data_IF_982620330562
#
_entry.id   IF_982620330562
#
_cell.length_a   1.000
_cell.length_b   1.000
_cell.length_c   1.000
_cell.angle_alpha   90.00
_cell.angle_beta   90.00
_cell.angle_gamma   90.00
#
_symmetry.space_group_name_H-M   'P 1'
#
loop_
_entity.id
_entity.type
_entity.pdbx_description
1 polymer ?
#
# COMPACT_ATOMS: atom_id res chain seq x y z
N UNK A 1 -16.70 32.93 -17.09
CA UNK A 1 -16.75 31.23 -17.39
C UNK A 1 -15.50 30.25 -16.53
N UNK A 2 -15.56 30.20 -15.12
CA UNK A 2 -14.38 29.67 -14.37
C UNK A 2 -15.27 28.32 -12.88
N UNK A 3 -15.74 27.51 -13.86
CA UNK A 3 -16.03 26.27 -13.01
C UNK A 3 -15.12 25.18 -12.97
N UNK A 4 -14.01 25.83 -11.79
CA UNK A 4 -13.23 24.71 -11.01
C UNK A 4 -14.01 23.81 -10.49
N UNK A 5 -14.73 23.17 -10.10
CA UNK A 5 -15.41 22.24 -8.78
C UNK A 5 -14.63 22.63 -7.67
N UNK A 6 -14.45 22.49 -6.34
CA UNK A 6 -14.00 22.39 -5.33
C UNK A 6 -13.89 21.01 -4.88
N UNK A 7 -13.36 19.92 -6.02
CA UNK A 7 -13.19 18.61 -5.78
C UNK A 7 -11.49 18.51 -5.19
N UNK A 8 -11.29 19.25 -4.55
CA UNK A 8 -9.87 19.75 -4.09
C UNK A 8 -9.83 18.99 -2.56
N UNK A 9 -10.70 17.77 -1.86
CA UNK A 9 -10.09 17.22 -0.75
C UNK A 9 -9.31 15.94 -1.53
N UNK A 10 -8.59 15.84 -2.53
CA UNK A 10 -7.52 15.22 -2.71
C UNK A 10 -6.72 15.37 -1.59
N UNK A 11 -6.51 15.08 -0.31
CA UNK A 11 -5.46 15.14 0.42
C UNK A 11 -4.32 14.34 -0.25
N UNK A 12 -3.66 14.95 -1.13
CA UNK A 12 -2.57 14.21 -1.84
C UNK A 12 -1.46 13.46 -0.65
N UNK A 13 -1.77 12.35 -0.17
CA UNK A 13 -0.95 12.07 0.05
C UNK A 13 0.27 11.89 -1.25
N UNK A 14 1.07 12.59 -0.79
CA UNK A 14 2.05 12.57 -1.95
C UNK A 14 3.25 10.90 -2.24
N UNK A 15 1.94 10.19 -2.58
CA UNK A 15 3.46 8.78 -2.94
C UNK A 15 3.00 8.63 -4.39
N UNK A 16 4.12 8.91 -4.78
CA UNK A 16 4.93 8.99 -6.08
C UNK A 16 4.04 7.71 -6.89
N UNK A 17 3.93 7.95 -8.04
CA UNK A 17 3.66 6.88 -8.83
C UNK A 17 4.60 5.23 -8.58
N UNK A 18 6.08 5.40 -8.70
CA UNK A 18 6.67 5.03 -8.61
C UNK A 18 6.19 4.30 -7.21
N UNK A 19 6.20 4.81 -6.19
CA UNK A 19 6.36 4.16 -4.55
C UNK A 19 4.93 3.10 -4.40
N UNK A 20 3.89 4.03 -5.29
CA UNK A 20 2.93 3.14 -5.55
C UNK A 20 3.04 1.48 -6.13
N UNK A 21 3.54 1.70 -7.71
CA UNK A 21 4.39 0.38 -8.29
C UNK A 21 5.15 -0.65 -6.90
N UNK A 22 6.09 0.48 -6.55
CA UNK A 22 6.63 -0.57 -5.34
C UNK A 22 5.94 -1.31 -4.32
N UNK A 23 4.75 -0.63 -3.88
CA UNK A 23 3.76 -0.98 -3.14
C UNK A 23 2.92 -2.28 -3.13
N UNK A 24 2.60 -2.25 -4.72
CA UNK A 24 1.85 -2.93 -4.73
C UNK A 24 2.34 -4.51 -5.45
N UNK A 25 4.01 -4.19 -5.94
CA UNK A 25 4.66 -5.19 -6.06
C UNK A 25 4.92 -6.48 -4.79
N UNK A 26 5.31 -5.22 -4.10
CA UNK A 26 5.56 -6.19 -2.23
C UNK A 26 4.19 -6.38 -2.22
N UNK A 27 3.11 -6.11 -2.62
CA UNK A 27 1.75 -7.00 -1.92
C UNK A 27 1.75 -7.85 -2.38
N UNK A 28 2.19 -7.94 -4.09
CA UNK A 28 1.82 -9.26 -4.81
C UNK A 28 2.79 -10.27 -4.63
N UNK A 29 4.01 -9.95 -3.90
CA UNK A 29 5.13 -10.46 -3.88
C UNK A 29 4.61 -11.18 -2.11
N UNK A 30 4.19 -10.67 -1.45
CA UNK A 30 4.11 -10.65 0.21
C UNK A 30 2.28 -12.20 -0.26
N UNK A 31 1.52 -12.10 -1.53
CA UNK A 31 0.94 -13.10 -1.44
C UNK A 31 1.17 -14.15 -2.20
N UNK A 32 2.28 -13.90 -2.68
CA UNK A 32 2.54 -15.10 -3.36
C UNK A 32 3.60 -15.88 -2.25
N UNK A 33 3.92 -15.55 -0.99
CA UNK A 33 4.54 -16.11 -0.03
C UNK A 33 3.87 -16.88 0.75
N UNK A 34 2.52 -16.10 1.04
CA UNK A 34 1.44 -16.91 1.84
C UNK A 34 1.06 -18.15 0.63
N UNK A 35 0.88 -17.89 -0.10
CA UNK A 35 0.37 -19.00 -1.03
C UNK A 35 1.26 -19.90 -0.95
N UNK A 36 2.61 -19.76 -1.21
CA UNK A 36 3.72 -20.82 -1.04
C UNK A 36 3.73 -21.14 0.83
N UNK A 37 3.05 -20.41 1.42
CA UNK A 37 3.05 -21.06 2.99
C UNK A 37 4.32 -20.60 3.84
N UNK A 38 5.08 -19.34 2.91
CA UNK A 38 6.27 -18.93 3.61
C UNK A 38 5.85 -17.91 4.56
N UNK A 39 5.59 -17.80 5.49
CA UNK A 39 4.90 -17.00 6.73
C UNK A 39 5.94 -15.88 6.90
N UNK A 40 6.93 -16.06 6.62
CA UNK A 40 8.19 -15.16 6.98
C UNK A 40 8.63 -14.35 6.13
N UNK A 41 8.91 -14.86 5.08
CA UNK A 41 8.84 -13.59 3.66
C UNK A 41 7.90 -12.48 3.89
N UNK A 42 6.45 -13.55 4.01
CA UNK A 42 5.16 -12.57 3.80
C UNK A 42 5.56 -11.14 5.26
N UNK A 43 5.72 -11.40 6.25
CA UNK A 43 6.42 -10.68 7.35
C UNK A 43 7.27 -9.85 7.13
N UNK A 44 8.16 -10.49 6.76
CA UNK A 44 9.51 -9.25 6.44
C UNK A 44 9.16 -8.08 5.11
N UNK A 45 8.18 -8.72 3.84
CA UNK A 45 7.82 -7.78 2.97
C UNK A 45 6.79 -6.65 4.17
N UNK A 46 5.65 -7.02 4.96
CA UNK A 46 5.21 -6.48 6.08
C UNK A 46 6.02 -5.05 6.51
N UNK A 47 7.20 -5.83 7.39
CA UNK A 47 7.98 -4.73 7.48
C UNK A 47 8.69 -4.18 7.04
N UNK A 48 9.18 -4.12 5.97
CA UNK A 48 9.85 -2.81 4.58
C UNK A 48 8.87 -2.19 4.36
N UNK A 49 7.46 -2.40 4.13
CA UNK A 49 6.53 -1.69 3.84
C UNK A 49 6.42 -0.60 4.99
N UNK A 50 6.39 -1.34 6.28
CA UNK A 50 6.13 -0.61 7.56
C UNK A 50 7.03 0.64 7.63
N UNK A 51 8.53 0.06 7.33
CA UNK A 51 9.46 0.58 7.14
C UNK A 51 9.93 2.64 6.38
N UNK A 52 9.18 2.22 5.46
CA UNK A 52 9.01 2.65 4.38
C UNK A 52 7.46 4.07 4.87
N UNK A 53 6.62 3.80 5.87
CA UNK A 53 5.62 4.42 6.42
C UNK A 53 4.24 3.84 5.76
N UNK A 54 4.19 2.20 4.89
CA UNK A 54 3.13 1.86 4.60
C UNK A 54 2.39 0.90 5.78
N UNK A 55 1.42 1.58 6.08
CA UNK A 55 0.98 0.26 7.41
C UNK A 55 -0.07 -0.48 6.45
N UNK A 56 0.15 -2.37 6.01
CA UNK A 56 -0.92 -3.16 5.92
C UNK A 56 -1.92 -3.62 6.53
N UNK A 57 -3.34 -3.96 6.20
CA UNK A 57 -3.91 -3.67 6.67
C UNK A 57 -5.14 -4.71 6.02
N UNK A 58 -4.94 -6.25 6.45
CA UNK A 58 -5.65 -7.31 5.64
C UNK A 58 -7.20 -7.18 6.41
N UNK A 59 -7.71 -7.04 5.54
CA UNK A 59 -9.44 -7.43 5.95
C UNK A 59 -10.21 -8.38 5.43
N UNK A 60 -11.65 -9.01 5.97
CA UNK A 60 -11.94 -9.90 5.22
C UNK A 60 -12.42 -9.94 3.66
N UNK A 61 -12.40 -8.48 3.20
CA UNK A 61 -13.22 -8.08 2.41
C UNK A 61 -11.71 -7.79 1.32
N UNK A 62 -10.47 -7.57 2.00
CA UNK A 62 -9.29 -7.86 1.10
C UNK A 62 -8.01 -7.01 1.41
N UNK A 63 -6.97 -7.09 1.15
CA UNK A 63 -5.77 -6.69 1.95
C UNK A 63 -5.54 -4.91 1.29
N UNK A 64 -5.52 -4.01 2.29
CA UNK A 64 -5.61 -2.69 1.67
C UNK A 64 -4.14 -1.98 2.59
N UNK A 65 -3.76 -0.57 2.36
CA UNK A 65 -2.98 -0.49 2.78
C UNK A 65 -2.66 1.05 3.35
N UNK A 66 -2.48 1.47 4.31
CA UNK A 66 -2.27 3.05 4.28
C UNK A 66 -0.98 3.39 4.95
N UNK A 67 -0.69 4.57 4.40
CA UNK A 67 0.75 5.51 4.64
C UNK A 67 0.24 6.02 5.87
N UNK A 68 1.31 5.93 6.58
CA UNK A 68 1.52 7.12 7.69
C UNK A 68 2.40 8.31 7.48
N UNK A 69 1.26 9.43 7.18
CA UNK A 69 1.62 10.55 7.03
C UNK A 69 1.55 11.46 8.28
#
# INVERSE_FOLDING_TARGET
VFNKKPSEWDKQIEISDSELEEIEKLIAERKNLKESKDFSGADAIRDSLLDKGIELIDTEDGTTWKSKN
#
